data_IF_566980681768
#
_entry.id   IF_566980681768
#
_cell.length_a   1.000
_cell.length_b   1.000
_cell.length_c   1.000
_cell.angle_alpha   90.00
_cell.angle_beta   90.00
_cell.angle_gamma   90.00
#
_symmetry.space_group_name_H-M   'P 1'
#
loop_
_entity.id
_entity.type
_entity.pdbx_description
1 polymer ?
#
# COMPACT_ATOMS: atom_id res chain seq x y z
N UNK A 1 31.47 12.14 -1.96
CA UNK A 1 30.47 12.43 -1.92
C UNK A 1 28.72 11.71 -1.00
N UNK A 2 28.42 11.99 0.17
CA UNK A 2 27.68 10.66 0.59
C UNK A 2 26.22 11.35 0.02
N UNK A 3 25.39 10.63 -1.18
CA UNK A 3 24.18 11.10 -1.19
C UNK A 3 23.11 10.64 -0.52
N UNK A 4 22.25 11.88 -0.38
CA UNK A 4 21.52 11.26 0.86
C UNK A 4 20.37 10.58 0.07
N UNK A 5 19.86 9.17 0.91
CA UNK A 5 19.25 8.01 0.29
C UNK A 5 18.26 8.22 -0.16
N UNK A 6 17.38 9.74 0.19
CA UNK A 6 16.38 9.85 -0.18
C UNK A 6 16.30 9.84 -1.97
N UNK A 7 16.13 8.89 -2.44
CA UNK A 7 15.86 9.05 -4.00
C UNK A 7 14.48 9.90 -4.66
N UNK A 8 14.21 10.41 -4.10
CA UNK A 8 12.88 11.47 -4.74
C UNK A 8 12.10 11.31 -3.73
N UNK A 9 12.16 11.16 -2.53
CA UNK A 9 10.99 11.22 -1.35
C UNK A 9 11.56 12.14 -0.74
N UNK A 10 10.51 12.87 -0.20
CA UNK A 10 10.71 14.10 0.72
C UNK A 10 11.42 13.33 2.27
N UNK A 11 10.88 12.67 2.92
CA UNK A 11 11.13 11.48 3.95
C UNK A 11 10.82 9.98 3.69
N UNK A 12 11.69 9.25 4.69
CA UNK A 12 11.22 7.96 4.72
C UNK A 12 9.86 7.22 4.77
N UNK A 13 9.20 8.00 5.80
CA UNK A 13 8.07 7.71 6.09
C UNK A 13 7.23 7.84 4.79
N UNK A 14 6.99 8.94 3.83
CA UNK A 14 6.46 9.57 2.61
C UNK A 14 6.85 8.18 1.54
N UNK A 15 8.36 7.60 1.67
CA UNK A 15 8.50 6.50 0.87
C UNK A 15 7.83 5.22 1.22
N UNK A 16 7.68 4.86 2.31
CA UNK A 16 7.15 3.94 2.66
C UNK A 16 5.23 3.64 2.74
N UNK A 17 5.09 5.20 2.23
CA UNK A 17 3.59 5.03 2.54
C UNK A 17 3.26 4.74 1.00
N UNK A 18 4.06 5.09 0.15
CA UNK A 18 4.23 5.00 -0.87
C UNK A 18 4.42 4.23 -1.65
N UNK A 19 5.23 3.26 -1.05
CA UNK A 19 5.57 1.70 -1.88
C UNK A 19 4.50 0.85 -1.42
N UNK A 20 4.28 1.23 -0.06
CA UNK A 20 2.73 0.12 0.82
C UNK A 20 1.61 0.40 -0.42
N UNK A 21 1.23 1.81 -1.13
CA UNK A 21 0.24 1.97 -1.74
C UNK A 21 0.25 1.61 -3.31
N UNK A 22 1.21 1.37 -3.60
CA UNK A 22 1.28 0.71 -4.91
C UNK A 22 1.51 -0.93 -5.20
N UNK A 23 1.92 -1.85 -4.25
CA UNK A 23 1.51 -3.11 -3.65
C UNK A 23 0.33 -3.45 -3.57
N UNK A 24 -0.40 -2.30 -2.73
CA UNK A 24 -1.91 -2.67 -2.82
C UNK A 24 -2.47 -2.77 -3.53
N UNK A 25 -2.11 -1.35 -4.70
CA UNK A 25 -2.97 -1.45 -6.11
C UNK A 25 -2.65 -2.14 -7.14
N UNK A 26 -1.48 -2.77 -6.67
CA UNK A 26 -1.22 -3.74 -7.83
C UNK A 26 -1.55 -5.43 -7.27
N UNK A 27 -1.57 -5.42 -6.28
CA UNK A 27 -2.29 -6.58 -5.26
C UNK A 27 -4.45 -6.65 -5.90
N UNK A 28 -4.49 -5.50 -5.78
CA UNK A 28 -6.24 -5.08 -5.98
C UNK A 28 -6.43 -5.55 -7.67
N UNK A 29 -5.84 -5.12 -8.22
CA UNK A 29 -5.32 -5.32 -9.95
C UNK A 29 -5.13 -6.86 -10.58
N UNK A 30 -4.78 -7.34 -9.50
CA UNK A 30 -4.04 -8.68 -10.14
C UNK A 30 -5.23 -9.90 -9.23
N UNK A 31 -6.21 -8.66 -8.83
CA UNK A 31 -7.11 -9.84 -7.97
C UNK A 31 -6.54 -10.79 -7.07
N UNK A 32 -5.80 -10.72 -6.68
CA UNK A 32 -4.90 -11.71 -5.72
C UNK A 32 -5.28 -11.22 -4.33
N UNK A 33 -6.22 -9.94 -4.21
CA UNK A 33 -6.80 -9.37 -2.56
C UNK A 33 -8.48 -10.32 -2.84
N UNK A 34 -9.16 -11.29 -3.68
CA UNK A 34 -9.90 -12.06 -3.74
C UNK A 34 -10.12 -12.39 -2.33
N UNK A 35 -8.79 -12.97 -1.64
CA UNK A 35 -9.19 -13.63 -0.24
C UNK A 35 -9.60 -12.62 1.07
N UNK A 36 -9.70 -10.99 0.71
CA UNK A 36 -10.07 -10.56 1.23
C UNK A 36 -11.52 -9.62 1.55
N UNK A 37 -12.39 -10.15 0.64
CA UNK A 37 -13.15 -10.47 0.21
C UNK A 37 -14.63 -11.40 0.52
N UNK A 38 -14.30 -12.37 0.95
CA UNK A 38 -14.94 -13.39 2.02
C UNK A 38 -15.56 -13.44 3.02
N UNK A 39 -16.81 -12.48 3.06
CA UNK A 39 -17.75 -12.04 3.93
C UNK A 39 -17.41 -11.00 4.13
N UNK A 40 -16.87 -9.54 3.77
CA UNK A 40 -17.68 -8.66 3.11
C UNK A 40 -17.07 -7.74 2.33
N UNK A 41 -18.64 -6.98 2.11
CA UNK A 41 -19.13 -6.57 0.60
C UNK A 41 -17.65 -5.35 0.47
N UNK A 42 -17.21 -4.77 1.42
CA UNK A 42 -16.00 -3.53 1.36
C UNK A 42 -14.11 -3.96 1.02
N UNK A 43 -14.05 -5.00 0.55
CA UNK A 43 -13.16 -5.56 0.77
C UNK A 43 -11.95 -5.25 0.42
N UNK A 44 -11.95 -4.28 -0.66
CA UNK A 44 -10.74 -3.07 -0.62
C UNK A 44 -10.50 -1.94 0.60
N UNK A 45 -11.93 -1.56 1.16
CA UNK A 45 -11.91 -0.86 2.45
C UNK A 45 -11.34 -1.42 3.45
N UNK A 46 -11.56 -2.65 3.91
CA UNK A 46 -10.86 -2.98 4.68
C UNK A 46 -9.63 -3.37 4.47
N UNK A 47 -8.77 -3.91 3.39
CA UNK A 47 -7.84 -4.10 2.88
C UNK A 47 -6.72 -2.47 3.00
N UNK A 48 -7.01 -1.28 2.64
CA UNK A 48 -6.53 -0.19 2.89
C UNK A 48 -6.53 0.05 3.90
N UNK A 49 -7.57 -0.28 4.96
CA UNK A 49 -8.01 0.17 5.93
C UNK A 49 -6.50 -0.70 7.42
N UNK A 50 -6.55 -1.67 7.00
CA UNK A 50 -5.46 -3.11 7.47
C UNK A 50 -4.03 -2.15 7.48
N UNK A 51 -3.68 -1.86 5.91
CA UNK A 51 -2.37 -1.56 5.41
C UNK A 51 -2.05 -0.37 5.97
N UNK A 52 -2.84 0.60 5.78
CA UNK A 52 -2.93 1.95 6.15
C UNK A 52 -3.12 2.47 7.77
N UNK A 53 -4.24 1.50 8.81
CA UNK A 53 -4.47 2.17 10.01
C UNK A 53 -5.16 3.09 9.83
N UNK A 54 -5.82 3.32 9.02
CA UNK A 54 -6.98 4.77 8.83
C UNK A 54 -8.55 4.17 9.25
#
# INVERSE_FOLDING_TARGET
>A
RIIRATLGFKSMKTAYATIKGIEVMRALRKGQASSFYYGQPQGEVCLINRVFGL
#
